data_IF_153897087779
#
_entry.id   IF_153897087779
#
_cell.length_a   1.000
_cell.length_b   1.000
_cell.length_c   1.000
_cell.angle_alpha   90.00
_cell.angle_beta   90.00
_cell.angle_gamma   90.00
#
_symmetry.space_group_name_H-M   'P 1'
#
loop_
_entity.id
_entity.type
_entity.pdbx_description
1 polymer ?
#
# COMPACT_ATOMS: atom_id res chain seq x y z
N UNK A 1 48.03 -25.14 34.04
CA UNK A 1 49.21 -23.95 34.20
C UNK A 1 48.51 -22.72 34.30
N UNK A 2 48.73 -22.39 35.60
CA UNK A 2 49.01 -21.34 36.76
C UNK A 2 48.45 -20.26 35.99
N UNK A 3 47.04 -19.30 37.30
CA UNK A 3 47.56 -18.10 38.23
C UNK A 3 47.62 -16.93 37.76
N UNK A 4 46.72 -16.21 38.27
CA UNK A 4 46.98 -15.33 39.50
C UNK A 4 45.51 -14.33 39.42
N UNK A 5 45.12 -14.46 40.26
CA UNK A 5 44.62 -14.00 41.74
C UNK A 5 44.84 -12.26 42.02
N UNK A 6 44.11 -11.35 41.60
CA UNK A 6 44.65 -10.18 42.84
C UNK A 6 43.39 -9.38 43.71
N UNK A 7 43.28 -9.74 44.61
CA UNK A 7 42.53 -9.31 45.54
C UNK A 7 43.78 -7.84 46.10
N UNK A 8 42.74 -6.43 46.03
CA UNK A 8 42.92 -5.30 46.79
C UNK A 8 42.30 -4.41 46.70
N UNK A 9 41.45 -4.15 48.26
CA UNK A 9 41.38 -2.64 49.04
C UNK A 9 40.30 -1.91 48.84
N UNK A 10 39.84 -1.84 49.46
CA UNK A 10 39.00 -0.64 50.18
C UNK A 10 40.01 0.34 50.97
N UNK A 11 39.45 1.54 50.57
CA UNK A 11 38.91 2.42 51.82
C UNK A 11 37.89 3.03 52.48
N UNK A 12 37.16 2.78 53.56
CA UNK A 12 36.59 3.35 54.29
C UNK A 12 37.31 5.28 54.55
N UNK A 13 36.39 5.90 54.29
CA UNK A 13 36.13 7.26 55.14
C UNK A 13 35.16 8.51 54.87
N UNK A 14 34.08 8.30 56.09
CA UNK A 14 33.76 9.23 56.34
C UNK A 14 32.88 10.31 55.51
N UNK A 15 31.11 10.31 56.19
CA UNK A 15 30.40 11.48 56.86
C UNK A 15 30.95 12.90 56.51
N UNK A 16 29.81 13.48 55.57
CA UNK A 16 29.48 14.73 55.35
C UNK A 16 28.32 15.38 54.98
N UNK A 17 27.02 15.91 55.98
CA UNK A 17 26.00 16.33 55.63
C UNK A 17 25.83 16.94 54.20
N UNK A 18 24.84 17.20 53.52
CA UNK A 18 24.17 17.51 52.75
C UNK A 18 23.15 17.37 52.47
N UNK A 19 21.66 17.40 53.01
CA UNK A 19 20.32 17.16 52.52
C UNK A 19 20.35 18.47 52.09
N UNK A 20 19.78 18.62 50.38
CA UNK A 20 18.95 19.34 50.14
C UNK A 20 19.51 19.07 48.18
N UNK A 21 18.15 18.60 47.61
CA UNK A 21 18.77 18.59 45.98
C UNK A 21 18.13 17.59 45.66
N UNK A 22 16.72 17.19 45.65
CA UNK A 22 15.81 15.80 45.37
C UNK A 22 14.81 15.97 44.68
N UNK A 23 14.49 17.19 44.07
CA UNK A 23 13.24 17.60 43.95
C UNK A 23 13.45 18.50 42.34
N UNK A 24 14.02 18.27 41.43
CA UNK A 24 13.91 19.16 40.15
C UNK A 24 14.66 17.81 39.13
N UNK A 25 14.40 16.87 39.24
CA UNK A 25 14.98 15.91 37.65
C UNK A 25 14.02 15.20 37.66
N UNK A 26 12.72 14.96 38.01
CA UNK A 26 11.64 13.72 37.63
C UNK A 26 10.95 14.17 36.57
N UNK A 27 10.87 15.53 35.51
CA UNK A 27 9.81 16.19 34.60
C UNK A 27 9.96 16.20 32.88
N UNK A 28 11.05 15.76 32.81
CA UNK A 28 11.75 15.58 31.18
C UNK A 28 11.85 14.43 30.53
N UNK A 29 11.07 13.32 30.68
CA UNK A 29 11.35 12.29 30.37
C UNK A 29 9.74 11.08 29.77
N UNK A 30 8.44 12.78 29.29
CA UNK A 30 7.81 11.76 28.83
C UNK A 30 8.21 12.65 27.13
N UNK A 31 8.83 12.93 26.55
CA UNK A 31 8.65 13.24 25.40
C UNK A 31 8.25 11.93 23.97
N UNK A 32 7.05 12.23 23.96
CA UNK A 32 6.34 12.22 22.70
C UNK A 32 6.44 10.77 22.14
N UNK A 33 6.46 10.14 22.08
CA UNK A 33 6.43 8.83 20.94
C UNK A 33 5.03 8.88 20.64
N UNK A 34 4.94 9.94 19.59
CA UNK A 34 3.67 10.38 18.83
C UNK A 34 4.00 9.16 17.74
N UNK A 35 3.04 7.92 17.71
CA UNK A 35 2.49 7.15 17.06
C UNK A 35 2.75 7.70 15.29
N UNK A 36 4.01 7.38 14.46
CA UNK A 36 4.16 7.83 13.17
C UNK A 36 2.97 7.22 12.45
N UNK A 37 2.07 8.77 11.86
CA UNK A 37 0.92 8.57 10.74
C UNK A 37 0.81 7.83 9.52
N UNK A 38 2.27 7.49 9.41
CA UNK A 38 3.05 7.95 8.15
C UNK A 38 2.38 6.76 6.69
N UNK A 39 1.08 5.82 6.92
CA UNK A 39 1.19 5.14 6.05
C UNK A 39 -0.29 4.71 5.59
N UNK A 40 -1.26 5.13 7.03
CA UNK A 40 -2.79 5.51 6.11
C UNK A 40 -2.85 6.33 5.27
N UNK A 41 -2.39 7.74 6.06
CA UNK A 41 -2.45 8.96 5.59
C UNK A 41 -1.71 9.17 3.69
N UNK A 42 -1.17 8.49 3.49
CA UNK A 42 -0.15 8.51 1.58
C UNK A 42 -1.79 7.46 1.50
N UNK A 43 -2.09 6.31 1.61
CA UNK A 43 -3.09 5.89 0.67
C UNK A 43 -4.54 6.70 0.65
N UNK A 44 -5.05 7.40 1.59
CA UNK A 44 -5.72 8.27 1.72
C UNK A 44 -5.97 9.10 1.15
N UNK A 45 -4.76 10.07 0.78
CA UNK A 45 -4.47 11.23 0.13
C UNK A 45 -4.18 10.66 -1.89
N UNK A 46 -3.76 9.45 -1.53
CA UNK A 46 -4.02 8.91 -3.08
C UNK A 46 -5.17 8.65 -3.62
N UNK A 47 -6.11 8.03 -2.79
CA UNK A 47 -7.24 8.24 -3.20
C UNK A 47 -7.93 9.28 -3.34
N UNK A 48 -7.75 10.04 -2.98
CA UNK A 48 -7.97 11.93 -2.50
C UNK A 48 -7.70 12.34 -4.24
N UNK A 49 -6.73 11.85 -4.52
CA UNK A 49 -6.16 12.36 -5.63
C UNK A 49 -6.92 11.76 -6.70
N UNK A 50 -7.37 10.53 -6.90
CA UNK A 50 -7.74 9.26 -7.67
C UNK A 50 -9.68 10.20 -8.05
N UNK A 51 -10.13 10.84 -6.99
CA UNK A 51 -11.19 11.69 -7.34
C UNK A 51 -10.58 12.83 -7.85
N UNK A 52 -10.13 13.56 -7.41
CA UNK A 52 -9.51 14.97 -7.61
C UNK A 52 -9.67 14.82 -9.90
N UNK A 53 -9.11 13.47 -10.22
CA UNK A 53 -8.51 13.56 -11.05
C UNK A 53 -9.17 12.38 -12.89
N UNK A 54 -10.39 11.83 -11.54
CA UNK A 54 -11.48 10.84 -12.57
C UNK A 54 -12.67 11.29 -11.78
N UNK A 55 -13.60 11.98 -13.26
CA UNK A 55 -14.36 12.72 -13.12
C UNK A 55 -15.52 11.67 -12.39
N UNK A 56 -16.81 11.81 -11.77
CA UNK A 56 -17.30 11.07 -11.44
C UNK A 56 -16.87 9.48 -10.46
N UNK A 57 -15.62 9.83 -10.38
CA UNK A 57 -14.97 8.84 -8.79
C UNK A 57 -15.28 9.81 -7.72
N UNK A 58 -16.13 8.11 -6.63
CA UNK A 58 -16.48 8.64 -5.47
C UNK A 58 -15.34 7.48 -4.02
N UNK A 59 -15.35 8.13 -3.26
CA UNK A 59 -14.70 7.09 -2.38
C UNK A 59 -15.70 6.59 -1.21
N UNK A 60 -15.82 5.04 -1.22
CA UNK A 60 -16.48 4.28 -0.49
C UNK A 60 -15.86 3.89 0.79
N UNK A 61 -15.97 2.67 1.70
CA UNK A 61 -15.63 2.57 2.36
C UNK A 61 -14.65 2.00 2.76
N UNK A 62 -13.70 2.54 4.30
CA UNK A 62 -12.05 1.66 4.27
C UNK A 62 -12.43 0.71 4.69
N UNK A 63 -12.15 -0.62 4.39
CA UNK A 63 -12.02 -2.02 5.57
C UNK A 63 -10.67 -3.05 5.34
N UNK A 64 -9.87 -3.04 6.46
CA UNK A 64 -8.60 -3.95 6.39
C UNK A 64 -7.51 -3.18 5.39
N UNK A 65 -7.35 -2.11 5.42
CA UNK A 65 -6.00 -1.35 4.02
C UNK A 65 -6.72 -1.56 2.94
N UNK A 66 -7.97 -1.77 2.42
CA UNK A 66 -8.68 -1.42 1.17
C UNK A 66 -9.96 -0.33 1.21
N UNK A 67 -9.18 0.77 0.08
CA UNK A 67 -10.32 1.52 -0.10
C UNK A 67 -11.21 1.21 -1.27
N UNK A 68 -12.40 1.12 -1.31
CA UNK A 68 -13.41 1.32 -1.68
C UNK A 68 -13.87 2.03 -2.67
N UNK A 69 -14.10 1.86 -3.92
CA UNK A 69 -13.88 3.19 -5.05
C UNK A 69 -15.35 2.71 -5.24
N UNK A 70 -16.26 4.11 -5.88
CA UNK A 70 -17.12 3.78 -6.55
C UNK A 70 -17.00 4.91 -7.92
N UNK A 71 -17.66 4.07 -9.52
CA UNK A 71 -17.54 4.90 -10.66
C UNK A 71 -18.75 4.29 -11.50
N UNK A 72 -19.41 4.91 -12.03
CA UNK A 72 -20.31 4.49 -13.42
C UNK A 72 -19.54 3.51 -14.00
N UNK A 73 -18.24 3.40 -14.59
CA UNK A 73 -18.16 2.05 -15.62
C UNK A 73 -17.80 0.83 -14.88
N UNK A 74 -17.77 1.17 -13.53
CA UNK A 74 -17.54 -0.28 -12.76
C UNK A 74 -18.39 -0.91 -12.06
N UNK A 75 -18.27 -2.17 -11.74
CA UNK A 75 -19.21 -3.02 -10.78
C UNK A 75 -18.59 -2.97 -9.85
N UNK A 76 -17.39 -2.55 -9.37
CA UNK A 76 -16.73 -2.65 -8.36
C UNK A 76 -15.25 -2.33 -8.55
N UNK A 77 -14.87 -1.33 -7.55
CA UNK A 77 -13.28 -1.12 -7.44
C UNK A 77 -12.87 -0.69 -6.39
N UNK A 78 -11.39 -0.97 -6.21
CA UNK A 78 -10.86 -0.63 -5.13
C UNK A 78 -9.47 -0.33 -4.89
N UNK A 79 -9.24 0.64 -4.29
CA UNK A 79 -7.68 0.81 -4.19
C UNK A 79 -6.62 -0.13 -2.98
N UNK A 80 -6.02 -1.10 -3.16
CA UNK A 80 -5.27 -1.64 -2.18
C UNK A 80 -4.23 -1.23 -1.41
N UNK A 81 -4.29 -0.43 -0.12
CA UNK A 81 -3.02 0.67 0.41
C UNK A 81 -1.72 -0.59 1.09
N UNK A 82 -0.67 0.23 0.51
CA UNK A 82 0.38 -0.66 0.94
C UNK A 82 0.80 -1.54 2.48
N UNK A 83 1.41 -2.45 2.46
CA UNK A 83 1.59 -3.42 4.05
C UNK A 83 3.01 -3.59 4.01
N UNK A 84 3.42 -4.29 5.12
CA UNK A 84 4.73 -4.84 5.29
C UNK A 84 5.42 -5.60 3.77
N UNK A 85 4.40 -6.37 3.41
CA UNK A 85 4.85 -7.21 2.45
C UNK A 85 3.79 -7.04 1.11
N UNK A 86 2.90 -6.03 0.96
CA UNK A 86 2.03 -5.95 0.02
C UNK A 86 2.43 -4.24 -0.53
N UNK A 87 2.49 -3.90 -2.55
CA UNK A 87 2.64 -2.90 -2.48
C UNK A 87 0.54 -2.26 -3.02
N UNK A 88 1.00 -1.30 -3.30
CA UNK A 88 -0.52 -1.04 -3.78
C UNK A 88 -1.01 -1.82 -4.78
N UNK A 89 -2.02 -1.70 -4.78
CA UNK A 89 -2.95 -2.37 -5.94
C UNK A 89 -4.09 -1.50 -6.36
N UNK A 90 -4.50 -1.89 -7.73
CA UNK A 90 -5.74 -1.22 -8.19
C UNK A 90 -6.77 -2.67 -8.78
N UNK A 91 -8.02 -2.74 -8.32
CA UNK A 91 -8.72 -3.67 -8.81
C UNK A 91 -10.19 -2.62 -9.38
N UNK A 92 -10.34 -3.66 -10.60
CA UNK A 92 -11.62 -2.82 -11.36
C UNK A 92 -12.49 -4.27 -11.29
N UNK A 93 -13.83 -4.14 -11.58
CA UNK A 93 -14.43 -5.43 -12.36
C UNK A 93 -15.37 -4.52 -13.03
N UNK A 94 -16.36 -5.41 -13.67
CA UNK A 94 -17.02 -5.71 -14.84
C UNK A 94 -18.00 -6.70 -15.01
N UNK A 95 -19.46 -6.55 -14.56
CA UNK A 95 -20.59 -7.69 -15.48
C UNK A 95 -20.59 -7.82 -16.39
N UNK A 96 -19.87 -7.56 -17.65
CA UNK A 96 -19.64 -7.58 -18.95
C UNK A 96 -18.88 -8.01 -19.47
N UNK A 97 -18.69 -9.24 -20.57
CA UNK A 97 -17.63 -10.02 -21.05
C UNK A 97 -16.80 -9.49 -21.78
N UNK A 98 -17.43 -8.16 -22.43
CA UNK A 98 -16.68 -7.25 -23.01
C UNK A 98 -16.81 -6.20 -22.54
N UNK A 99 -15.32 -5.84 -21.47
CA UNK A 99 -15.70 -4.32 -20.89
C UNK A 99 -15.82 -3.23 -22.02
N UNK A 100 -16.30 -1.88 -21.76
CA UNK A 100 -16.50 -0.87 -22.36
C UNK A 100 -15.30 -0.32 -22.62
N UNK A 101 -15.11 1.18 -23.65
CA UNK A 101 -13.76 1.74 -23.46
C UNK A 101 -13.88 2.57 -22.43
N UNK A 102 -14.65 2.79 -21.54
CA UNK A 102 -14.97 3.64 -20.11
C UNK A 102 -14.55 2.60 -19.01
N UNK A 103 -14.45 1.89 -19.01
CA UNK A 103 -14.06 0.47 -17.99
C UNK A 103 -12.70 0.70 -18.05
N UNK A 104 -11.80 0.05 -19.18
CA UNK A 104 -10.77 0.75 -19.42
C UNK A 104 -10.38 1.79 -19.16
N UNK A 105 -10.80 2.70 -19.76
CA UNK A 105 -10.03 4.35 -19.21
C UNK A 105 -10.15 4.46 -17.64
N UNK A 106 -11.38 3.87 -17.15
CA UNK A 106 -10.95 4.21 -15.84
C UNK A 106 -9.67 3.27 -14.85
N UNK A 107 -9.87 2.11 -15.52
CA UNK A 107 -8.55 1.26 -14.93
C UNK A 107 -7.22 1.77 -15.51
N UNK A 108 -6.75 2.10 -16.44
CA UNK A 108 -6.12 3.04 -16.90
C UNK A 108 -5.71 3.66 -16.43
N UNK A 109 -6.59 5.32 -15.94
CA UNK A 109 -6.36 6.25 -15.38
C UNK A 109 -6.14 6.09 -13.78
N UNK A 110 -6.95 5.13 -13.02
CA UNK A 110 -6.63 4.90 -11.74
C UNK A 110 -4.94 4.34 -11.55
N UNK A 111 -4.69 3.27 -12.34
CA UNK A 111 -3.38 2.66 -12.42
C UNK A 111 -2.10 3.40 -13.06
N UNK A 112 -2.71 4.47 -14.14
CA UNK A 112 -1.18 5.46 -14.20
C UNK A 112 -0.86 6.70 -12.92
N UNK A 113 -1.91 7.11 -12.27
CA UNK A 113 -2.36 8.03 -11.08
C UNK A 113 -1.37 6.64 -10.00
N UNK A 114 -2.11 5.49 -9.82
CA UNK A 114 -1.49 5.08 -8.52
C UNK A 114 -0.11 4.63 -8.51
N UNK A 115 0.43 4.08 -9.73
CA UNK A 115 1.97 3.50 -9.92
C UNK A 115 2.45 4.32 -10.77
N UNK A 116 2.40 5.93 -11.30
CA UNK A 116 2.77 6.68 -11.75
C UNK A 116 3.61 6.48 -13.67
N UNK A 117 2.81 6.07 -14.24
CA UNK A 117 2.87 5.40 -15.12
C UNK A 117 1.97 6.02 -16.44
N UNK A 118 2.24 6.03 -17.59
CA UNK A 118 2.26 6.34 -19.03
C UNK A 118 0.32 5.79 -19.06
N UNK A 119 -0.92 6.72 -18.28
CA UNK A 119 -1.97 6.47 -19.02
C UNK A 119 -2.33 4.98 -20.26
N UNK A 120 -1.02 5.32 -21.45
CA UNK A 120 -1.38 4.53 -22.64
C UNK A 120 -0.52 3.17 -22.23
N UNK A 121 0.33 3.55 -21.56
CA UNK A 121 0.90 2.28 -21.20
C UNK A 121 0.13 1.17 -20.41
N UNK A 122 -0.47 1.86 -19.51
CA UNK A 122 -1.36 1.10 -18.46
C UNK A 122 -2.91 0.55 -19.46
N UNK A 123 -2.94 1.47 -20.07
CA UNK A 123 -4.42 0.60 -21.19
C UNK A 123 -3.89 -0.04 -21.98
N UNK A 124 -2.68 -0.40 -22.38
CA UNK A 124 -2.24 -1.39 -23.08
C UNK A 124 -1.88 -2.84 -22.67
N UNK A 125 -1.76 -2.42 -21.89
CA UNK A 125 -1.41 -3.05 -20.54
C UNK A 125 -2.74 -4.30 -20.45
N UNK A 126 -3.91 -3.71 -19.86
CA UNK A 126 -5.22 -3.82 -19.06
C UNK A 126 -5.79 -5.01 -20.56
N UNK A 127 -6.00 -3.90 -21.48
CA UNK A 127 -6.26 -4.48 -22.99
C UNK A 127 -5.68 -5.79 -23.48
N UNK A 128 -4.49 -5.79 -23.18
CA UNK A 128 -3.57 -7.08 -23.95
C UNK A 128 -3.83 -8.19 -22.59
N UNK A 129 -4.03 -8.36 -21.55
CA UNK A 129 -4.17 -8.99 -20.52
C UNK A 129 -5.50 -9.77 -20.66
N UNK A 130 -6.75 -9.19 -20.81
CA UNK A 130 -8.12 -9.39 -21.37
C UNK A 130 -7.70 -10.35 -22.73
N UNK A 131 -7.46 -10.01 -23.73
CA UNK A 131 -7.50 -10.07 -25.12
C UNK A 131 -6.50 -11.61 -24.94
N UNK A 132 -5.73 -12.00 -24.23
CA UNK A 132 -5.22 -13.33 -24.15
C UNK A 132 -5.70 -14.10 -23.06
N UNK A 133 -7.20 -13.91 -22.59
CA UNK A 133 -7.54 -14.66 -21.84
C UNK A 133 -8.52 -15.64 -23.51
N UNK A 134 -8.36 -16.99 -23.22
CA UNK A 134 -8.83 -17.63 -23.99
C UNK A 134 -8.94 -18.97 -23.63
N UNK A 135 -9.37 -19.95 -24.70
CA UNK A 135 -9.99 -21.24 -23.99
C UNK A 135 -8.19 -22.28 -23.79
N UNK A 136 -7.47 -21.78 -25.01
CA UNK A 136 -6.18 -22.11 -24.82
C UNK A 136 -5.39 -21.99 -23.46
N UNK A 137 -5.15 -20.81 -23.40
CA UNK A 137 -4.90 -20.15 -22.17
C UNK A 137 -5.49 -19.76 -20.97
N UNK A 138 -6.54 -20.33 -20.53
CA UNK A 138 -7.58 -20.22 -19.49
C UNK A 138 -8.18 -18.92 -19.38
N UNK A 139 -9.14 -18.63 -18.65
CA UNK A 139 -9.99 -17.48 -18.11
C UNK A 139 -9.20 -16.42 -17.04
N UNK A 140 -8.10 -16.95 -16.56
CA UNK A 140 -7.22 -16.67 -15.52
C UNK A 140 -5.58 -16.33 -15.74
N UNK A 141 -5.33 -14.81 -15.97
CA UNK A 141 -4.16 -14.84 -16.71
C UNK A 141 -3.14 -13.79 -15.96
N UNK A 142 -2.14 -14.05 -15.76
CA UNK A 142 -1.05 -13.00 -15.04
C UNK A 142 0.08 -12.93 -16.22
N UNK A 143 -0.01 -11.49 -15.99
CA UNK A 143 0.81 -10.43 -17.60
C UNK A 143 1.75 -9.49 -16.61
N UNK A 144 2.41 -9.60 -16.97
CA UNK A 144 3.61 -8.21 -16.90
C UNK A 144 3.66 -7.29 -18.48
N UNK A 145 3.73 -6.19 -17.60
CA UNK A 145 3.62 -4.88 -18.86
C UNK A 145 4.40 -3.60 -18.11
N UNK A 146 5.29 -2.93 -18.64
CA UNK A 146 6.11 -2.03 -18.07
C UNK A 146 6.16 -1.52 -16.50
N UNK A 147 6.53 -2.82 -15.99
CA UNK A 147 7.08 -3.00 -14.76
C UNK A 147 5.37 -3.16 -13.98
N UNK A 148 4.49 -3.11 -14.44
CA UNK A 148 3.02 -3.23 -13.96
C UNK A 148 2.91 -4.83 -13.89
N UNK A 149 2.34 -5.68 -12.54
CA UNK A 149 1.76 -7.30 -12.68
C UNK A 149 0.11 -7.49 -12.58
N UNK A 150 0.04 -7.33 -13.98
CA UNK A 150 -1.89 -7.37 -14.62
C UNK A 150 -2.17 -8.82 -13.98
N UNK A 151 -3.09 -8.68 -13.41
CA UNK A 151 -3.78 -10.03 -13.31
C UNK A 151 -4.98 -10.10 -13.75
N UNK A 152 -5.62 -10.79 -14.47
CA UNK A 152 -7.09 -10.58 -15.70
C UNK A 152 -7.46 -11.52 -15.62
N UNK A 153 -8.97 -12.01 -14.82
CA UNK A 153 -9.75 -12.95 -15.11
C UNK A 153 -11.14 -12.90 -15.70
N UNK A 154 -11.38 -13.52 -16.74
CA UNK A 154 -13.04 -13.21 -18.14
C UNK A 154 -13.32 -14.78 -17.27
N UNK A 155 -15.13 -14.39 -16.92
CA UNK A 155 -16.01 -15.02 -16.71
C UNK A 155 -17.24 -15.31 -17.26
N UNK A 156 -18.17 -15.58 -16.98
CA UNK A 156 -19.70 -15.57 -17.24
C UNK A 156 -20.40 -14.32 -16.87
N UNK A 157 -20.10 -14.04 -15.45
CA UNK A 157 -20.19 -13.25 -14.55
C UNK A 157 -19.53 -11.87 -15.29
N UNK A 158 -18.66 -11.82 -16.14
CA UNK A 158 -17.52 -10.14 -16.36
C UNK A 158 -15.89 -10.39 -16.03
N UNK A 159 -15.91 -9.31 -16.24
CA UNK A 159 -14.13 -9.05 -16.15
C UNK A 159 -13.82 -8.59 -15.32
N UNK A 160 -12.49 -9.03 -14.98
CA UNK A 160 -11.93 -8.61 -13.43
C UNK A 160 -10.39 -8.20 -13.90
N UNK A 161 -10.12 -7.07 -13.25
CA UNK A 161 -8.39 -6.84 -13.34
C UNK A 161 -7.99 -6.47 -11.74
N UNK A 162 -6.98 -6.55 -12.11
CA UNK A 162 -5.72 -6.34 -10.48
C UNK A 162 -4.65 -5.56 -11.24
N UNK A 163 -4.59 -4.16 -10.85
CA UNK A 163 -2.95 -3.87 -11.07
C UNK A 163 -2.02 -3.90 -9.71
N UNK A 164 -0.94 -4.55 -10.01
CA UNK A 164 -0.13 -4.29 -8.93
C UNK A 164 1.08 -3.96 -9.38
N UNK A 165 2.26 -3.63 -8.70
CA UNK A 165 3.74 -3.19 -9.04
C UNK A 165 4.22 -4.33 -8.21
N UNK A 166 5.28 -4.88 -8.71
CA UNK A 166 6.28 -5.76 -7.72
C UNK A 166 7.29 -4.58 -6.90
N UNK A 167 7.01 -5.17 -5.19
CA UNK A 167 8.00 -4.58 -5.04
C UNK A 167 9.75 -4.79 -5.53
N UNK A 168 10.46 -3.65 -5.86
CA UNK A 168 11.62 -4.06 -6.57
C UNK A 168 12.52 -4.39 -5.13
N UNK A 169 13.31 -5.73 -5.55
CA UNK A 169 14.32 -5.99 -4.68
C UNK A 169 15.43 -5.14 -4.66
#
# INVERSE_FOLDING_TARGET
MTHRTSLSRTPVLKSGLAAIGLALGLTLGLALTAPSPARADRCDDLAKDLTAQIPGLKIGKTIAGVIYLEHPAVTQASLGCPSRNRSNDVFASTDKKKPSPDFYDFVATAAALVFTIPKNDTLKGAQRCVSRTNIIRGYNIDSRYRRLDIHCTVAKTGVRITISREKGV
#
